data_IF_034914532010
#
_entry.id   IF_034914532010
#
_cell.length_a   1.000
_cell.length_b   1.000
_cell.length_c   1.000
_cell.angle_alpha   90.00
_cell.angle_beta   90.00
_cell.angle_gamma   90.00
#
_symmetry.space_group_name_H-M   'P 1'
#
loop_
_entity.id
_entity.type
_entity.pdbx_description
1 polymer ?
#
# COMPACT_ATOMS: atom_id res chain seq x y z
N UNK A 1 -1.89 -12.97 14.48
CA UNK A 1 -2.17 -12.36 13.44
C UNK A 1 -0.72 -11.49 13.57
N UNK A 2 -0.08 -10.95 12.03
CA UNK A 2 0.97 -10.37 12.25
C UNK A 2 0.93 -9.05 11.03
N UNK A 3 1.51 -8.42 12.08
CA UNK A 3 1.20 -6.96 10.85
C UNK A 3 1.89 -7.01 9.59
N UNK A 4 1.61 -6.78 8.45
CA UNK A 4 1.87 -6.77 7.35
C UNK A 4 2.06 -5.09 6.49
N UNK A 5 2.95 -5.24 5.61
CA UNK A 5 3.09 -3.71 5.06
C UNK A 5 2.69 -3.64 3.98
N UNK A 6 2.04 -3.40 2.74
CA UNK A 6 2.10 -3.55 1.24
C UNK A 6 2.43 -2.06 0.81
N UNK A 7 3.64 -1.74 -0.16
CA UNK A 7 3.70 -0.65 -0.41
C UNK A 7 3.69 -0.55 -2.07
N UNK A 8 2.72 0.07 -2.71
CA UNK A 8 2.30 0.32 -3.90
C UNK A 8 3.15 1.69 -4.38
N UNK A 9 3.84 1.79 -5.41
CA UNK A 9 3.96 3.13 -6.28
C UNK A 9 3.13 2.88 -7.30
N UNK A 10 3.01 4.66 -7.63
CA UNK A 10 2.92 4.83 -9.23
C UNK A 10 3.42 6.21 -9.29
N UNK A 11 3.66 6.37 -10.97
CA UNK A 11 4.52 8.14 -10.88
C UNK A 11 3.08 9.07 -9.98
N UNK A 12 4.05 10.18 -9.66
CA UNK A 12 3.29 11.34 -9.14
C UNK A 12 1.79 11.73 -9.77
N UNK A 13 0.92 11.60 -8.68
CA UNK A 13 -0.86 11.19 -8.91
C UNK A 13 -0.97 12.78 -8.35
N UNK A 14 -2.02 13.21 -9.17
CA UNK A 14 -2.49 14.21 -7.91
C UNK A 14 -3.99 13.83 -7.18
N UNK A 15 -3.67 13.25 -5.41
CA UNK A 15 -4.68 12.18 -4.88
C UNK A 15 -5.65 13.43 -4.81
N UNK A 16 -7.08 12.74 -5.40
CA UNK A 16 -8.15 13.70 -4.87
C UNK A 16 -8.38 13.31 -3.01
N UNK A 17 -8.87 14.41 -2.68
CA UNK A 17 -9.01 14.74 -1.37
C UNK A 17 -10.33 13.73 -0.70
N UNK A 18 -10.96 12.85 -1.48
CA UNK A 18 -12.27 12.03 -1.75
C UNK A 18 -12.49 11.13 -2.02
N UNK A 19 -12.98 9.60 -1.96
CA UNK A 19 -13.19 8.55 -2.87
C UNK A 19 -11.61 8.13 -3.07
N UNK A 20 -10.93 8.25 -1.89
CA UNK A 20 -9.34 7.54 -2.23
C UNK A 20 -9.36 5.66 -2.50
N UNK A 21 -10.39 4.92 -1.78
CA UNK A 21 -10.39 3.92 -1.94
C UNK A 21 -10.87 3.28 -3.82
N UNK A 22 -11.68 4.46 -4.24
CA UNK A 22 -12.09 4.12 -4.98
C UNK A 22 -11.13 4.38 -6.46
N UNK A 23 -10.45 5.15 -5.83
CA UNK A 23 -9.30 5.99 -6.78
C UNK A 23 -8.45 4.59 -6.64
N UNK A 24 -7.69 4.36 -6.01
CA UNK A 24 -6.06 2.94 -5.75
C UNK A 24 -7.19 2.28 -6.16
N UNK A 25 -8.50 1.53 -6.21
CA UNK A 25 -8.78 0.58 -6.80
C UNK A 25 -8.63 0.12 -8.32
N UNK A 26 -9.46 1.60 -8.39
CA UNK A 26 -8.95 1.96 -10.15
C UNK A 26 -7.59 1.94 -10.88
N UNK A 27 -6.63 2.42 -10.08
CA UNK A 27 -4.99 2.42 -10.65
C UNK A 27 -4.68 1.17 -10.45
N UNK A 28 -5.59 0.01 -9.03
CA UNK A 28 -4.57 -1.30 -9.24
C UNK A 28 -5.51 -2.48 -10.63
N UNK A 29 -6.35 -1.78 -10.67
CA UNK A 29 -7.36 -2.47 -11.95
C UNK A 29 -6.31 -2.48 -13.13
N UNK A 30 -6.32 -0.69 -13.39
CA UNK A 30 -5.88 -0.17 -14.51
C UNK A 30 -4.10 -0.49 -14.95
N UNK A 31 -3.97 -1.53 -13.69
CA UNK A 31 -2.49 -1.65 -14.00
C UNK A 31 -1.53 -0.63 -13.89
N UNK A 32 -2.23 0.43 -12.92
CA UNK A 32 -1.00 1.74 -12.81
C UNK A 32 0.09 1.95 -11.84
N UNK A 33 0.23 0.55 -11.11
CA UNK A 33 0.81 0.76 -9.45
C UNK A 33 1.80 -0.34 -9.88
N UNK A 34 2.99 -0.24 -9.22
CA UNK A 34 3.61 -1.49 -8.67
C UNK A 34 3.82 -1.75 -7.70
N UNK A 35 4.50 -3.28 -6.76
CA UNK A 35 4.49 -3.76 -6.05
C UNK A 35 6.04 -2.89 -5.75
N UNK A 36 6.10 -2.54 -4.56
CA UNK A 36 7.70 -1.38 -4.15
C UNK A 36 8.60 -2.73 -2.93
N UNK A 37 7.15 -3.11 -1.66
CA UNK A 37 6.97 -3.74 -0.73
C UNK A 37 5.79 -4.84 -0.68
N UNK A 38 6.07 -5.78 -0.43
CA UNK A 38 5.30 -6.45 0.53
C UNK A 38 6.00 -7.44 1.93
N UNK A 39 5.56 -7.22 2.79
CA UNK A 39 5.76 -8.17 4.16
C UNK A 39 5.67 -7.18 5.56
N UNK A 40 6.49 -8.03 6.30
CA UNK A 40 6.40 -7.27 7.70
C UNK A 40 6.87 -5.91 8.10
N UNK A 41 6.29 -4.96 9.30
CA UNK A 41 6.50 -3.95 9.16
C UNK A 41 8.32 -3.74 9.56
N UNK A 42 8.45 -2.91 8.09
CA UNK A 42 10.36 -2.39 7.78
C UNK A 42 10.89 -1.71 8.89
N UNK A 43 11.66 -2.19 9.87
CA UNK A 43 12.47 -1.76 11.23
C UNK A 43 13.65 -0.55 10.17
N UNK A 44 12.35 0.91 10.33
CA UNK A 44 13.60 1.82 10.31
C UNK A 44 14.28 2.08 8.74
N UNK A 45 13.47 2.26 7.12
CA UNK A 45 13.93 2.34 6.10
C UNK A 45 14.94 3.71 5.86
N UNK A 46 14.92 4.64 7.05
CA UNK A 46 15.64 6.52 6.77
C UNK A 46 17.05 5.98 7.18
N UNK A 47 17.86 4.72 7.59
CA UNK A 47 19.25 5.01 7.14
C UNK A 47 19.82 4.84 5.91
N UNK A 48 19.38 4.96 5.12
CA UNK A 48 19.95 4.81 3.36
C UNK A 48 18.96 5.54 2.66
N UNK A 49 19.19 6.75 2.61
CA UNK A 49 18.61 8.02 1.40
C UNK A 49 20.04 8.00 0.63
N UNK A 50 20.07 8.11 -0.84
CA UNK A 50 21.34 9.08 -1.07
C UNK A 50 20.10 9.70 -1.67
N UNK A 51 20.95 10.88 -2.72
CA UNK A 51 20.45 11.85 -3.89
C UNK A 51 19.81 11.41 -4.82
N UNK A 52 19.86 10.08 -5.28
CA UNK A 52 19.07 9.32 -6.50
C UNK A 52 17.71 9.03 -6.24
N UNK A 53 17.45 8.50 -4.67
CA UNK A 53 16.78 7.94 -4.04
C UNK A 53 15.44 9.37 -3.99
N UNK A 54 16.19 10.30 -3.55
CA UNK A 54 15.82 11.57 -3.31
C UNK A 54 14.52 11.88 -4.40
N UNK A 55 15.51 11.86 -5.19
CA UNK A 55 14.80 12.71 -7.30
C UNK A 55 13.82 11.60 -7.31
N UNK A 56 14.18 10.34 -7.02
CA UNK A 56 12.88 9.21 -7.67
C UNK A 56 11.56 8.90 -6.88
N UNK A 57 11.60 9.17 -5.00
CA UNK A 57 10.78 9.80 -4.33
C UNK A 57 9.73 10.92 -4.68
N UNK A 58 10.60 12.09 -5.69
CA UNK A 58 10.06 13.06 -5.72
C UNK A 58 9.08 13.00 -6.93
N UNK A 59 9.25 12.21 -7.58
CA UNK A 59 8.35 11.71 -8.81
C UNK A 59 7.28 10.74 -8.45
N UNK A 60 7.60 10.15 -7.46
CA UNK A 60 6.47 8.89 -7.30
C UNK A 60 5.86 9.25 -6.38
N UNK A 61 4.34 8.72 -6.17
CA UNK A 61 3.32 8.43 -5.87
C UNK A 61 3.28 7.20 -4.48
N UNK A 62 3.19 6.92 -3.42
CA UNK A 62 3.16 5.68 -2.09
C UNK A 62 2.11 5.55 -1.90
N UNK A 63 1.58 4.63 -2.21
CA UNK A 63 -0.11 3.93 -0.82
C UNK A 63 0.40 2.55 -0.49
N UNK A 64 0.74 3.37 1.02
CA UNK A 64 0.64 2.27 2.46
C UNK A 64 -0.28 1.63 2.40
N UNK A 65 -0.51 0.29 3.16
CA UNK A 65 -1.26 -0.61 3.31
C UNK A 65 -0.76 -0.98 4.20
N UNK A 66 -1.49 -1.04 5.66
CA UNK A 66 -0.88 -1.35 7.14
C UNK A 66 -2.43 -2.49 7.26
N UNK A 67 -2.12 -3.71 7.43
CA UNK A 67 -3.20 -4.87 7.60
C UNK A 67 -2.56 -5.86 8.35
N UNK A 68 -3.86 -6.62 8.95
CA UNK A 68 -3.53 -7.46 9.64
C UNK A 68 -3.81 -9.35 8.71
N UNK A 69 -2.93 -9.70 8.89
CA UNK A 69 -3.22 -11.22 8.50
C UNK A 69 -2.60 -12.56 9.66
N UNK A 70 -3.30 -13.51 9.26
CA UNK A 70 -2.36 -14.83 9.96
C UNK A 70 -1.26 -14.95 8.77
N UNK A 71 -0.26 -15.54 9.70
CA UNK A 71 0.95 -15.93 8.82
C UNK A 71 1.39 -16.21 7.79
N UNK A 72 1.60 -15.51 6.39
CA UNK A 72 1.67 -15.72 5.24
C UNK A 72 3.04 -16.66 4.92
N UNK A 73 2.75 -17.88 4.48
CA UNK A 73 4.19 -18.18 3.21
C UNK A 73 4.17 -17.34 2.45
N UNK A 74 5.48 -16.53 2.80
CA UNK A 74 5.92 -15.67 1.54
C UNK A 74 6.11 -16.39 0.34
N UNK A 75 6.40 -17.75 -0.40
CA UNK A 75 6.36 -18.86 -1.07
C UNK A 75 5.12 -18.72 -2.10
N UNK A 76 4.13 -18.60 -1.19
CA UNK A 76 2.69 -18.87 -1.79
C UNK A 76 2.01 -17.60 -2.75
N UNK A 77 2.78 -16.45 -2.44
CA UNK A 77 2.14 -15.13 -2.82
C UNK A 77 2.65 -14.58 -3.87
N UNK A 78 2.18 -14.51 -5.58
CA UNK A 78 2.79 -13.74 -6.60
C UNK A 78 2.39 -12.54 -7.03
N UNK A 79 2.37 -11.40 -7.63
CA UNK A 79 2.48 -9.97 -7.64
C UNK A 79 0.84 -9.88 -7.67
N UNK A 80 0.18 -10.79 -8.58
CA UNK A 80 -0.95 -10.36 -9.06
C UNK A 80 -2.16 -11.33 -7.64
N UNK A 81 -1.50 -12.12 -7.18
CA UNK A 81 -2.04 -12.54 -5.64
C UNK A 81 -1.49 -11.61 -4.82
N UNK A 82 -0.64 -10.93 -4.63
CA UNK A 82 -0.78 -9.71 -3.55
C UNK A 82 -1.73 -8.67 -3.71
N UNK A 83 -1.49 -7.75 -5.21
CA UNK A 83 -2.49 -6.98 -5.15
C UNK A 83 -3.95 -7.50 -5.09
N UNK A 84 -4.84 -8.84 -5.85
CA UNK A 84 -6.09 -9.31 -5.69
C UNK A 84 -6.12 -9.30 -3.77
N UNK A 85 -5.54 -9.77 -2.76
CA UNK A 85 -5.49 -9.57 -1.45
C UNK A 85 -6.02 -8.44 -0.99
N UNK A 86 -5.54 -7.10 -1.52
CA UNK A 86 -5.17 -6.10 -0.88
C UNK A 86 -6.41 -5.34 -1.38
N UNK A 87 -7.16 -5.78 -2.58
CA UNK A 87 -8.54 -5.48 -3.21
C UNK A 87 -9.15 -5.88 -2.65
N UNK A 88 -9.45 -7.24 -1.98
CA UNK A 88 -10.35 -8.20 -1.29
C UNK A 88 -9.70 -6.90 0.29
N UNK A 89 -9.20 -7.01 0.63
CA UNK A 89 -9.19 -6.25 2.32
C UNK A 89 -9.63 -4.85 2.38
N UNK A 90 -9.52 -4.41 0.88
CA UNK A 90 -10.00 -2.75 0.70
C UNK A 90 -11.58 -2.61 0.64
N UNK A 91 -11.89 -3.90 0.00
CA UNK A 91 -13.55 -3.68 -0.27
C UNK A 91 -14.06 -4.43 0.68
N UNK A 92 -14.04 -5.73 1.40
CA UNK A 92 -14.56 -6.22 2.44
C UNK A 92 -14.18 -5.74 3.74
N UNK A 93 -13.00 -5.53 4.50
CA UNK A 93 -13.18 -4.85 5.51
C UNK A 93 -12.96 -3.56 5.83
N UNK A 94 -13.24 -3.04 7.34
CA UNK A 94 -13.20 -2.01 7.72
C UNK A 94 -12.19 -0.78 7.46
N UNK A 95 -12.53 -0.12 6.52
CA UNK A 95 -11.09 0.79 6.49
C UNK A 95 -11.07 1.59 8.14
N UNK A 96 -9.45 1.61 8.44
CA UNK A 96 -9.60 2.23 10.14
C UNK A 96 -9.46 3.98 9.97
N UNK A 97 -8.25 4.43 9.36
CA UNK A 97 -7.89 5.73 8.86
C UNK A 97 -7.46 5.59 7.82
N UNK A 98 -7.60 6.91 7.24
CA UNK A 98 -6.50 7.00 6.11
C UNK A 98 -6.31 8.50 6.11
N UNK A 99 -4.76 8.44 6.24
CA UNK A 99 -4.29 9.60 5.92
C UNK A 99 -3.36 10.23 4.56
N UNK A 100 -3.55 11.33 4.08
CA UNK A 100 -3.31 11.95 2.44
C UNK A 100 -2.35 13.00 2.98
N UNK A 101 -1.15 13.07 2.18
CA UNK A 101 -0.39 13.79 2.34
C UNK A 101 0.33 13.96 0.84
N UNK A 102 0.01 15.19 -0.04
CA UNK A 102 0.62 15.59 -1.29
C UNK A 102 0.38 14.39 -2.25
N UNK A 103 1.55 13.72 -2.34
CA UNK A 103 1.65 12.53 -3.22
C UNK A 103 1.34 11.18 -2.49
N UNK A 104 1.33 10.89 -1.20
CA UNK A 104 1.35 9.80 -0.56
C UNK A 104 0.26 9.28 0.20
N UNK A 105 -0.35 7.74 0.22
CA UNK A 105 -1.35 7.96 1.01
C UNK A 105 -1.10 6.52 2.02
N UNK A 106 -1.44 7.09 3.66
CA UNK A 106 -1.76 5.81 3.83
C UNK A 106 -2.75 5.10 4.31
N UNK A 107 -3.31 4.01 4.28
CA UNK A 107 -4.11 3.21 4.70
C UNK A 107 -4.09 1.85 5.44
N UNK A 108 -4.58 2.57 6.87
CA UNK A 108 -4.90 1.34 7.61
C UNK A 108 -6.26 0.42 7.83
N UNK A 109 -6.09 -0.61 8.02
CA UNK A 109 -7.22 -1.42 7.25
C UNK A 109 -7.48 -2.29 8.83
N UNK A 110 -8.90 -2.47 9.03
CA UNK A 110 -8.92 -2.40 10.74
C UNK A 110 -9.33 -4.29 10.37
N UNK A 111 -8.66 -5.24 11.13
CA UNK A 111 -9.23 -6.75 11.53
C UNK A 111 -10.78 -6.89 12.37
N UNK A 112 -11.61 -7.16 11.29
CA UNK A 112 -12.85 -7.43 11.60
C UNK A 112 -13.26 -8.83 12.60
N UNK A 113 -13.50 -8.39 14.13
CA UNK A 113 -13.39 -9.47 14.79
C UNK A 113 -14.91 -10.36 14.87
N UNK A 114 -15.36 -10.53 13.71
CA UNK A 114 -16.89 -11.35 13.98
C UNK A 114 -16.14 -12.74 13.53
#
# INVERSE_FOLDING_TARGET
>A
MENYILILTAPKLNIPESNIIEFILDLIKSNLVKIEHFGYELDNPADYENDDMIATRLGTSYFTFQFELNKLDYDDYTEEETLQLIVDQLQTKQIGNIIIDDKDVDVYIKYDNR
#
